data_IF_047665218168
#
_entry.id   IF_047665218168
#
_cell.length_a   1.000
_cell.length_b   1.000
_cell.length_c   1.000
_cell.angle_alpha   90.00
_cell.angle_beta   90.00
_cell.angle_gamma   90.00
#
_symmetry.space_group_name_H-M   'P 1'
#
loop_
_entity.id
_entity.type
_entity.pdbx_description
1 polymer ?
#
# COMPACT_ATOMS: atom_id res chain seq x y z
N UNK A 1 -1.31 -8.05 31.79
CA UNK A 1 -1.90 -8.85 30.60
C UNK A 1 -0.09 -9.68 30.71
N UNK A 2 0.43 -10.98 30.91
CA UNK A 2 1.65 -11.13 30.52
C UNK A 2 2.10 -12.30 29.58
N UNK A 3 2.68 -11.70 28.70
CA UNK A 3 3.04 -12.13 27.08
C UNK A 3 4.02 -12.91 27.41
N UNK A 4 3.91 -14.09 27.23
CA UNK A 4 4.62 -15.59 27.65
C UNK A 4 6.21 -15.30 26.63
N UNK A 5 7.39 -15.32 27.39
CA UNK A 5 8.70 -15.19 27.16
C UNK A 5 9.43 -15.96 26.93
N UNK A 6 8.43 -17.66 26.83
CA UNK A 6 9.07 -18.56 27.31
C UNK A 6 9.33 -19.42 25.69
N UNK A 7 9.38 -19.15 24.97
CA UNK A 7 10.04 -20.39 24.00
C UNK A 7 11.25 -21.45 24.55
N UNK A 8 10.35 -22.48 24.97
CA UNK A 8 11.07 -23.63 25.01
C UNK A 8 12.64 -23.25 24.35
N UNK A 9 13.51 -23.42 26.27
CA UNK A 9 14.85 -22.97 25.77
C UNK A 9 15.21 -24.49 25.75
N UNK A 10 16.06 -25.02 24.99
CA UNK A 10 16.84 -26.44 25.04
C UNK A 10 18.19 -25.58 25.78
N UNK A 11 18.88 -26.58 26.78
CA UNK A 11 19.83 -26.26 27.70
C UNK A 11 21.00 -25.80 27.17
N UNK A 12 21.14 -26.57 25.91
CA UNK A 12 22.88 -26.38 25.16
C UNK A 12 22.53 -25.19 24.67
N UNK A 13 22.00 -24.01 24.77
CA UNK A 13 22.50 -22.37 23.81
C UNK A 13 22.19 -21.48 25.06
N UNK A 14 23.75 -21.16 26.21
CA UNK A 14 23.78 -20.11 26.99
C UNK A 14 23.25 -18.52 25.89
N UNK A 15 22.20 -18.76 27.09
CA UNK A 15 20.71 -17.65 26.55
C UNK A 15 22.02 -16.12 26.05
N UNK A 16 22.12 -15.43 25.07
CA UNK A 16 23.01 -14.34 24.96
C UNK A 16 22.26 -12.90 25.26
N UNK A 17 20.36 -13.59 25.45
CA UNK A 17 19.55 -12.37 25.73
C UNK A 17 20.20 -11.29 27.03
N UNK A 18 20.48 -12.12 27.99
CA UNK A 18 21.08 -10.80 28.90
C UNK A 18 22.46 -10.08 28.69
N UNK A 19 23.22 -10.34 27.78
CA UNK A 19 24.35 -10.06 27.22
C UNK A 19 23.61 -8.83 26.01
N UNK A 20 22.74 -8.95 25.60
CA UNK A 20 21.93 -7.57 24.31
C UNK A 20 21.08 -6.94 25.25
N UNK A 21 20.31 -7.72 26.75
CA UNK A 21 19.70 -6.72 27.46
C UNK A 21 20.56 -5.64 28.38
N UNK A 22 21.73 -5.96 28.93
CA UNK A 22 22.68 -5.16 29.36
C UNK A 22 23.59 -3.92 28.22
N UNK A 23 23.01 -3.70 27.09
CA UNK A 23 23.70 -3.24 26.12
C UNK A 23 22.48 -2.05 26.15
N UNK A 24 21.26 -1.83 26.50
CA UNK A 24 20.65 -0.96 26.47
C UNK A 24 19.78 -1.48 25.41
N UNK A 25 19.86 -2.15 24.49
CA UNK A 25 19.28 -2.80 23.79
C UNK A 25 17.34 -3.28 24.00
N UNK A 26 17.44 -3.69 25.03
CA UNK A 26 15.78 -4.47 25.24
C UNK A 26 15.31 -3.22 26.70
N UNK A 27 15.18 -2.06 26.48
CA UNK A 27 14.63 -1.72 27.42
C UNK A 27 12.81 -1.45 27.33
N UNK A 28 12.01 -1.90 28.46
CA UNK A 28 11.18 -1.88 28.89
C UNK A 28 10.63 -0.53 29.15
N UNK A 29 10.26 0.25 28.53
CA UNK A 29 10.23 1.69 28.68
C UNK A 29 8.70 2.56 28.04
N UNK A 30 7.61 2.92 28.05
CA UNK A 30 7.04 3.45 27.44
C UNK A 30 6.88 4.25 26.53
N UNK A 31 5.74 4.64 25.83
CA UNK A 31 5.88 5.52 24.75
C UNK A 31 6.43 5.24 23.16
N UNK A 32 5.63 4.40 22.18
CA UNK A 32 5.80 3.99 21.20
C UNK A 32 7.04 3.64 20.53
N UNK A 33 7.86 2.91 20.89
CA UNK A 33 9.15 2.50 20.19
C UNK A 33 8.72 2.00 19.27
N UNK A 34 9.32 1.62 18.20
CA UNK A 34 9.70 0.84 16.94
C UNK A 34 10.52 -0.56 17.48
N UNK A 35 10.08 -1.39 17.44
CA UNK A 35 10.13 -2.79 18.06
C UNK A 35 10.62 -3.73 16.64
N UNK A 36 11.92 -3.72 16.56
CA UNK A 36 12.46 -4.28 15.50
C UNK A 36 12.33 -5.62 16.22
N UNK A 37 11.95 -6.73 15.41
CA UNK A 37 11.91 -8.32 15.66
C UNK A 37 12.68 -9.10 15.08
N UNK A 38 13.39 -10.31 15.08
CA UNK A 38 14.79 -10.97 14.34
C UNK A 38 14.37 -12.57 14.46
N UNK A 39 14.15 -12.77 14.04
CA UNK A 39 13.71 -14.47 13.53
C UNK A 39 15.13 -14.94 13.22
N UNK A 40 15.90 -15.46 14.07
CA UNK A 40 16.73 -16.59 13.94
C UNK A 40 16.29 -18.08 13.53
N UNK A 41 16.86 -18.43 12.19
CA UNK A 41 16.60 -19.88 11.84
C UNK A 41 17.96 -20.35 11.57
N UNK A 42 17.86 -22.18 11.99
CA UNK A 42 18.78 -22.38 12.41
C UNK A 42 18.42 -23.83 11.02
N UNK A 43 19.52 -24.26 10.85
CA UNK A 43 19.68 -25.05 9.60
C UNK A 43 18.41 -26.61 10.03
N UNK A 44 18.51 -27.35 11.63
CA UNK A 44 17.42 -27.57 12.04
C UNK A 44 15.89 -27.68 12.06
N UNK A 45 15.62 -26.40 11.58
CA UNK A 45 14.32 -25.98 11.63
C UNK A 45 14.08 -25.65 10.20
N UNK A 46 15.01 -26.10 9.42
CA UNK A 46 14.77 -26.14 7.34
C UNK A 46 14.59 -27.81 7.35
N UNK A 47 14.59 -28.62 7.73
CA UNK A 47 14.70 -30.09 7.67
C UNK A 47 12.88 -30.39 6.45
N UNK A 48 12.97 -31.30 5.84
CA UNK A 48 11.77 -30.89 4.29
C UNK A 48 10.35 -31.49 5.73
N UNK A 49 10.69 -31.91 6.58
CA UNK A 49 9.71 -32.45 7.09
C UNK A 49 9.05 -31.17 8.16
N UNK A 50 9.83 -30.44 8.93
CA UNK A 50 9.64 -29.34 9.09
C UNK A 50 9.57 -27.64 8.42
N UNK A 51 9.63 -27.50 7.15
CA UNK A 51 9.87 -26.58 6.17
C UNK A 51 8.15 -26.00 6.54
N UNK A 52 7.01 -26.53 6.23
CA UNK A 52 5.79 -26.07 6.40
C UNK A 52 5.23 -25.57 7.77
N UNK A 53 5.65 -26.07 8.79
CA UNK A 53 5.66 -25.63 10.29
C UNK A 53 6.49 -24.72 10.35
N UNK A 54 7.61 -24.22 9.79
CA UNK A 54 8.68 -23.42 10.18
C UNK A 54 7.81 -22.10 8.79
N UNK A 55 6.99 -22.15 7.80
CA UNK A 55 6.27 -20.86 7.54
C UNK A 55 5.14 -20.34 7.65
N UNK A 56 4.37 -21.67 7.98
CA UNK A 56 3.19 -21.60 9.15
C UNK A 56 3.62 -20.46 10.58
N UNK A 57 4.92 -20.80 10.52
CA UNK A 57 4.77 -19.81 12.14
C UNK A 57 5.45 -18.42 11.52
N UNK A 58 6.11 -18.07 10.41
CA UNK A 58 6.39 -17.28 9.76
C UNK A 58 5.36 -15.95 9.25
N UNK A 59 4.55 -16.56 8.40
CA UNK A 59 3.07 -16.30 8.39
C UNK A 59 2.68 -15.69 9.42
N UNK A 60 2.53 -16.45 10.76
CA UNK A 60 1.44 -16.50 11.89
C UNK A 60 1.74 -15.39 13.03
N UNK A 61 3.49 -14.77 12.62
CA UNK A 61 4.43 -13.73 13.07
C UNK A 61 4.39 -12.43 12.29
N UNK A 62 4.37 -12.44 11.03
CA UNK A 62 4.42 -11.31 9.97
C UNK A 62 2.48 -11.16 10.29
N UNK A 63 1.16 -11.76 10.41
CA UNK A 63 0.29 -11.72 11.06
C UNK A 63 -0.08 -10.51 11.93
N UNK A 64 0.55 -10.65 12.70
CA UNK A 64 0.66 -10.46 14.41
C UNK A 64 1.87 -9.27 14.34
N UNK A 65 2.62 -8.75 13.53
CA UNK A 65 3.53 -7.35 13.75
C UNK A 65 3.43 -6.76 12.67
N UNK A 66 2.66 -6.89 11.78
CA UNK A 66 1.80 -6.21 10.65
C UNK A 66 3.22 -6.04 9.44
N UNK A 67 4.12 -6.45 10.20
CA UNK A 67 5.22 -6.65 8.72
C UNK A 67 6.46 -6.06 8.89
N UNK A 68 6.23 -4.77 8.94
CA UNK A 68 7.74 -3.85 8.85
C UNK A 68 8.51 -3.73 9.74
N UNK A 69 8.60 -4.49 10.67
CA UNK A 69 9.13 -4.61 11.82
C UNK A 69 10.26 -6.02 11.90
N UNK A 70 10.16 -6.91 11.25
CA UNK A 70 10.18 -8.17 11.12
C UNK A 70 11.89 -8.50 10.08
N UNK A 71 13.08 -9.01 10.21
CA UNK A 71 14.05 -9.78 9.92
C UNK A 71 14.05 -11.14 10.07
N UNK A 72 14.05 -12.19 9.32
CA UNK A 72 14.83 -13.15 9.17
C UNK A 72 16.15 -13.66 8.86
N UNK A 73 17.04 -14.20 10.12
CA UNK A 73 18.48 -14.45 10.42
C UNK A 73 18.79 -15.59 9.33
N UNK A 74 19.36 -15.92 9.08
CA UNK A 74 20.04 -17.57 8.16
C UNK A 74 21.12 -17.86 8.46
N UNK A 75 21.65 -18.68 8.89
CA UNK A 75 23.01 -19.46 9.73
C UNK A 75 23.42 -20.19 8.30
N UNK A 76 24.41 -19.38 7.60
CA UNK A 76 24.93 -20.34 6.53
C UNK A 76 25.91 -21.03 6.97
N UNK A 77 26.67 -20.93 8.08
CA UNK A 77 27.96 -22.07 8.51
C UNK A 77 26.86 -23.08 9.34
N UNK A 78 26.68 -24.38 9.32
CA UNK A 78 26.79 -25.13 9.91
C UNK A 78 28.33 -25.92 10.65
N UNK A 79 28.61 -25.16 11.92
CA UNK A 79 29.83 -25.82 12.50
C UNK A 79 29.98 -26.69 13.79
N UNK A 80 28.81 -27.19 13.43
CA UNK A 80 28.51 -28.85 13.88
C UNK A 80 28.52 -30.03 12.80
N UNK A 81 29.72 -30.58 13.24
CA UNK A 81 30.22 -31.84 12.52
C UNK A 81 29.24 -33.09 13.06
N UNK A 82 29.39 -33.96 12.15
CA UNK A 82 28.31 -35.58 12.44
C UNK A 82 26.93 -35.39 12.45
N UNK A 83 26.06 -34.77 11.54
CA UNK A 83 24.46 -35.14 11.39
C UNK A 83 24.43 -35.04 9.80
N UNK A 84 25.52 -34.76 9.25
CA UNK A 84 25.42 -34.22 7.51
C UNK A 84 25.56 -36.04 6.89
N UNK A 85 24.81 -37.47 7.47
CA UNK A 85 25.30 -38.75 7.01
C UNK A 85 23.78 -39.67 6.57
N UNK A 86 22.54 -38.75 6.84
CA UNK A 86 21.51 -39.59 7.16
C UNK A 86 20.13 -38.94 5.66
N UNK A 87 20.78 -37.42 5.66
CA UNK A 87 19.67 -37.58 4.12
C UNK A 87 20.18 -37.48 3.05
N UNK A 88 20.82 -38.84 2.65
CA UNK A 88 20.78 -38.91 1.45
C UNK A 88 19.07 -39.40 0.45
N UNK A 89 18.83 -38.43 -0.34
CA UNK A 89 18.72 -38.03 -2.03
C UNK A 89 17.46 -37.22 -2.64
N UNK A 90 18.09 -36.20 -2.28
CA UNK A 90 17.79 -34.76 -2.95
C UNK A 90 18.77 -33.67 -2.71
N UNK A 91 19.29 -33.85 -3.78
CA UNK A 91 20.16 -32.53 -3.50
C UNK A 91 19.91 -31.27 -3.24
N UNK A 92 18.88 -30.73 -2.70
CA UNK A 92 17.99 -29.51 -2.78
C UNK A 92 18.95 -28.59 -1.51
N UNK A 93 19.25 -27.79 -1.56
CA UNK A 93 19.83 -26.94 -0.15
C UNK A 93 18.14 -26.71 0.49
N UNK A 94 18.57 -27.00 1.95
CA UNK A 94 17.07 -26.47 2.34
C UNK A 94 16.51 -25.26 2.33
N UNK A 95 17.88 -23.99 2.34
CA UNK A 95 18.04 -23.09 2.47
C UNK A 95 17.28 -22.46 0.91
N UNK A 96 17.55 -23.08 0.01
CA UNK A 96 16.95 -22.78 -1.28
C UNK A 96 15.95 -23.23 -1.59
N UNK A 97 14.81 -24.06 -0.60
CA UNK A 97 13.81 -24.42 -0.75
C UNK A 97 13.25 -23.67 -0.06
N UNK A 98 13.58 -23.27 1.41
CA UNK A 98 13.12 -21.80 2.12
C UNK A 98 12.44 -20.96 1.72
N UNK A 99 13.68 -20.42 0.79
CA UNK A 99 13.83 -19.02 0.07
C UNK A 99 12.68 -18.81 -1.06
N UNK A 100 12.91 -20.14 -2.14
CA UNK A 100 12.52 -20.21 -2.87
C UNK A 100 10.13 -19.95 -2.38
N UNK A 101 9.73 -20.72 -1.37
CA UNK A 101 8.79 -20.63 -0.96
C UNK A 101 8.75 -19.33 0.14
N UNK A 102 9.17 -18.57 0.67
CA UNK A 102 9.66 -17.65 0.81
C UNK A 102 9.33 -16.37 -0.27
N UNK A 103 9.80 -16.43 -1.58
CA UNK A 103 9.78 -15.23 -2.56
C UNK A 103 8.77 -15.48 -3.42
N UNK A 104 8.07 -16.90 -3.49
CA UNK A 104 6.74 -17.13 -4.41
C UNK A 104 5.77 -16.70 -3.88
N UNK A 105 5.52 -16.34 -2.42
CA UNK A 105 5.05 -15.80 -1.78
C UNK A 105 4.64 -14.05 -1.71
N UNK A 106 3.67 -13.15 -2.28
CA UNK A 106 3.77 -12.02 -2.73
C UNK A 106 3.41 -11.30 -1.13
N UNK A 107 2.70 -12.46 -0.38
CA UNK A 107 2.57 -11.44 1.38
C UNK A 107 3.96 -11.88 2.08
N UNK A 108 5.13 -12.59 1.62
CA UNK A 108 5.99 -12.57 2.18
C UNK A 108 7.49 -11.99 1.93
N UNK A 109 7.39 -11.57 0.50
CA UNK A 109 8.44 -11.59 -0.60
C UNK A 109 8.74 -10.05 -0.21
N UNK A 110 8.53 -9.03 0.63
CA UNK A 110 8.76 -8.00 1.22
C UNK A 110 10.03 -7.90 2.45
N UNK A 111 9.88 -9.20 3.51
CA UNK A 111 10.25 -9.78 4.18
C UNK A 111 12.02 -9.66 4.35
N UNK A 112 12.77 -8.82 5.15
CA UNK A 112 13.74 -9.04 4.94
C UNK A 112 15.16 -9.82 5.36
N UNK A 113 15.60 -10.95 4.58
CA UNK A 113 16.36 -12.21 4.81
C UNK A 113 17.98 -12.09 4.80
N UNK A 114 18.53 -11.45 5.87
CA UNK A 114 19.25 -11.36 6.14
C UNK A 114 20.76 -12.82 6.35
N UNK A 115 21.59 -13.26 5.09
CA UNK A 115 22.53 -14.05 5.71
C UNK A 115 23.62 -13.64 6.73
N UNK A 116 23.95 -15.02 7.22
CA UNK A 116 24.49 -15.00 8.17
C UNK A 116 25.50 -16.04 8.38
N UNK A 117 27.01 -15.70 8.07
CA UNK A 117 27.81 -16.44 8.20
C UNK A 117 28.21 -17.34 9.34
N UNK A 118 28.88 -16.67 10.56
CA UNK A 118 28.99 -17.06 11.54
C UNK A 118 28.18 -16.09 12.94
N UNK A 119 28.46 -17.25 13.61
CA UNK A 119 27.36 -16.53 14.95
C UNK A 119 28.01 -15.31 15.87
N UNK A 120 29.63 -15.31 15.56
CA UNK A 120 30.27 -14.17 15.98
C UNK A 120 29.87 -12.69 15.06
N UNK A 121 29.58 -12.87 14.26
CA UNK A 121 29.28 -11.37 13.72
C UNK A 121 27.49 -11.43 13.47
N UNK A 122 26.84 -11.68 14.65
CA UNK A 122 25.64 -11.73 14.70
C UNK A 122 25.46 -10.57 15.03
N UNK A 123 26.32 -10.12 16.11
CA UNK A 123 25.80 -8.17 16.65
C UNK A 123 26.02 -7.59 15.88
N UNK A 124 27.17 -7.53 15.29
CA UNK A 124 27.72 -6.81 14.07
C UNK A 124 26.47 -6.41 13.00
N UNK A 125 25.87 -7.58 12.31
CA UNK A 125 24.55 -7.68 11.21
C UNK A 125 23.62 -6.81 11.87
N UNK A 126 23.41 -7.11 13.24
CA UNK A 126 21.96 -7.01 13.61
C UNK A 126 22.76 -5.54 14.13
N UNK A 127 23.27 -4.80 14.23
CA UNK A 127 23.25 -3.38 14.67
C UNK A 127 23.60 -2.82 13.33
N UNK A 128 24.21 -3.22 12.52
CA UNK A 128 23.69 -2.62 11.08
C UNK A 128 22.70 -2.30 10.65
N UNK A 129 22.43 -3.10 10.60
CA UNK A 129 20.49 -3.59 9.87
C UNK A 129 19.97 -2.79 11.16
N UNK A 130 19.61 -2.70 12.30
CA UNK A 130 19.01 -1.48 12.97
C UNK A 130 19.47 0.20 12.73
N UNK A 131 20.75 -0.15 12.66
CA UNK A 131 20.73 1.05 12.17
C UNK A 131 20.45 1.70 11.19
N UNK A 132 20.74 0.61 9.69
CA UNK A 132 20.08 0.54 8.41
C UNK A 132 18.61 1.21 8.80
N UNK A 133 17.70 0.60 9.73
CA UNK A 133 16.47 0.85 9.24
C UNK A 133 15.77 1.92 10.20
N UNK A 134 16.74 1.96 11.22
CA UNK A 134 16.29 3.64 12.01
C UNK A 134 16.99 4.73 11.56
N UNK A 135 18.06 4.53 10.69
CA UNK A 135 18.64 6.21 9.86
C UNK A 135 18.07 6.01 8.28
N UNK A 136 17.97 4.74 8.00
CA UNK A 136 16.78 5.12 6.70
C UNK A 136 15.78 6.05 6.76
N UNK A 137 16.34 7.68 6.56
CA UNK A 137 15.31 8.45 6.00
C UNK A 137 13.82 7.79 5.46
N UNK A 138 13.19 7.40 5.66
CA UNK A 138 11.89 6.75 5.05
C UNK A 138 11.72 7.30 3.54
N UNK A 139 13.06 6.15 2.99
CA UNK A 139 11.86 6.32 1.47
C UNK A 139 10.84 5.78 1.51
N UNK A 140 9.92 6.88 1.72
CA UNK A 140 8.83 6.85 0.73
C UNK A 140 9.07 6.73 -0.46
N UNK A 141 8.97 4.89 -0.67
CA UNK A 141 8.75 4.44 -1.73
C UNK A 141 7.40 5.87 -1.76
N UNK A 142 7.29 6.40 -2.95
CA UNK A 142 6.36 7.06 -3.36
C UNK A 142 5.76 5.99 -4.04
N UNK A 143 4.70 5.98 -2.73
CA UNK A 143 2.81 5.95 -3.24
C UNK A 143 2.90 7.06 -3.99
N UNK A 144 3.23 7.47 -4.94
CA UNK A 144 2.75 8.08 -6.08
C UNK A 144 1.20 8.59 -5.17
N UNK A 145 1.04 9.17 -4.35
CA UNK A 145 -0.43 9.72 -3.99
C UNK A 145 -0.75 10.23 -5.15
N UNK A 146 -1.68 9.10 -5.92
CA UNK A 146 -2.30 9.84 -7.05
C UNK A 146 -2.52 11.23 -7.07
N UNK A 147 -2.51 12.18 -7.87
CA UNK A 147 -2.64 13.07 -7.94
C UNK A 147 -4.10 13.90 -8.15
N UNK A 148 -4.63 14.87 -7.44
CA UNK A 148 -5.82 14.89 -7.74
C UNK A 148 -6.48 14.78 -9.19
N UNK A 149 -5.64 15.28 -9.97
CA UNK A 149 -5.63 14.74 -11.65
C UNK A 149 -5.90 13.23 -11.56
N UNK A 150 -5.19 12.36 -11.76
CA UNK A 150 -5.08 10.91 -11.40
C UNK A 150 -6.38 10.30 -10.92
N UNK A 151 -7.30 11.42 -9.73
CA UNK A 151 -8.17 10.68 -9.42
C UNK A 151 -9.34 10.83 -10.29
N UNK A 152 -9.60 12.20 -10.58
CA UNK A 152 -9.95 12.82 -12.02
C UNK A 152 -10.15 12.09 -12.95
N UNK A 153 -9.03 12.08 -13.53
CA UNK A 153 -9.24 11.11 -14.53
C UNK A 153 -9.91 9.44 -14.66
N UNK A 154 -10.22 9.20 -13.32
CA UNK A 154 -10.81 7.63 -13.14
C UNK A 154 -12.54 8.15 -12.96
N UNK A 155 -12.75 9.51 -12.74
CA UNK A 155 -13.61 9.85 -12.27
C UNK A 155 -15.01 9.58 -13.60
N UNK A 156 -14.91 8.70 -14.59
CA UNK A 156 -15.79 8.34 -14.95
C UNK A 156 -16.51 6.78 -15.44
N UNK A 157 -17.30 6.12 -16.69
CA UNK A 157 -18.03 5.51 -16.97
C UNK A 157 -16.90 4.52 -17.83
N UNK A 158 -15.81 4.90 -18.28
CA UNK A 158 -14.69 4.70 -19.25
C UNK A 158 -13.25 5.04 -19.15
N UNK A 159 -13.08 4.97 -17.63
CA UNK A 159 -11.64 5.25 -17.41
C UNK A 159 -10.70 4.59 -17.65
N UNK A 160 -9.41 5.38 -18.34
CA UNK A 160 -9.20 6.99 -18.15
C UNK A 160 -9.49 7.93 -18.76
N UNK A 161 -9.63 8.70 -18.78
CA UNK A 161 -10.44 10.13 -19.36
C UNK A 161 -9.16 10.78 -19.61
N UNK A 162 -9.23 10.80 -21.51
CA UNK A 162 -7.85 11.97 -22.00
C UNK A 162 -7.61 12.86 -21.10
N UNK A 163 -6.18 12.81 -21.33
CA UNK A 163 -6.26 14.24 -20.45
C UNK A 163 -6.07 15.29 -21.20
N UNK A 164 -6.00 15.98 -21.54
CA UNK A 164 -6.87 17.33 -22.73
C UNK A 164 -8.06 17.30 -22.06
N UNK A 165 -9.21 16.19 -21.88
CA UNK A 165 -10.33 16.52 -21.18
C UNK A 165 -10.23 16.59 -19.36
N UNK A 166 -8.94 16.30 -19.17
CA UNK A 166 -9.08 16.55 -17.68
C UNK A 166 -8.30 17.70 -17.69
N UNK A 167 -7.43 18.39 -18.20
CA UNK A 167 -7.23 19.36 -18.51
C UNK A 167 -8.26 20.74 -18.48
N UNK A 168 -9.06 20.11 -19.61
CA UNK A 168 -10.20 20.86 -19.82
C UNK A 168 -11.56 21.26 -18.63
N UNK A 169 -10.99 20.01 -17.98
CA UNK A 169 -12.26 20.02 -16.31
C UNK A 169 -11.82 20.83 -15.84
N UNK A 170 -10.42 20.61 -15.71
CA UNK A 170 -9.39 21.48 -14.43
C UNK A 170 -9.94 23.07 -14.49
N UNK A 171 -10.04 23.64 -15.75
CA UNK A 171 -9.73 24.85 -15.95
C UNK A 171 -11.37 25.81 -16.01
N UNK A 172 -12.61 24.33 -15.92
CA UNK A 172 -14.11 24.91 -15.95
C UNK A 172 -14.58 24.74 -14.42
N UNK A 173 -13.86 23.96 -13.90
CA UNK A 173 -14.26 23.44 -12.21
C UNK A 173 -13.47 23.49 -11.43
N UNK A 174 -13.28 24.29 -10.13
CA UNK A 174 -12.66 25.01 -9.58
C UNK A 174 -11.83 23.62 -8.60
N UNK A 175 -12.62 22.48 -8.39
CA UNK A 175 -12.41 21.26 -7.33
C UNK A 175 -14.06 20.09 -7.76
N UNK A 176 -13.06 19.24 -7.31
CA UNK A 176 -14.09 17.87 -7.99
C UNK A 176 -15.54 17.96 -7.55
N UNK A 177 -15.61 18.49 -6.33
CA UNK A 177 -16.78 18.79 -5.57
C UNK A 177 -17.87 19.33 -6.65
N UNK A 178 -17.19 20.18 -7.31
CA UNK A 178 -18.39 21.12 -8.20
C UNK A 178 -18.75 20.85 -9.33
N UNK A 179 -17.56 19.83 -9.72
CA UNK A 179 -18.34 18.71 -11.17
C UNK A 179 -18.90 18.33 -10.29
N UNK A 180 -18.96 17.91 -9.12
CA UNK A 180 -20.09 16.50 -9.19
C UNK A 180 -21.68 17.08 -8.65
N UNK A 181 -21.10 18.19 -7.67
CA UNK A 181 -23.04 18.76 -7.61
C UNK A 181 -23.15 19.31 -9.14
N UNK A 182 -22.50 19.85 -9.95
CA UNK A 182 -23.14 20.47 -11.00
C UNK A 182 -23.57 19.14 -12.20
N UNK A 183 -22.78 17.91 -12.26
CA UNK A 183 -23.65 16.85 -12.62
C UNK A 183 -24.32 16.07 -12.21
N UNK A 184 -24.49 16.31 -11.15
CA UNK A 184 -25.96 15.68 -10.23
C UNK A 184 -27.36 16.97 -10.25
N UNK A 185 -27.02 18.04 -10.21
CA UNK A 185 -28.21 19.17 -10.49
C UNK A 185 -28.56 19.25 -11.31
N UNK A 186 -28.12 18.44 -12.66
CA UNK A 186 -28.48 18.68 -13.98
C UNK A 186 -29.01 17.27 -14.24
N UNK A 187 -31.04 17.43 -14.98
CA UNK A 187 -31.50 16.47 -16.09
C UNK A 187 -30.45 16.60 -17.47
N UNK A 188 -29.85 14.96 -17.88
CA UNK A 188 -29.61 14.30 -18.56
C UNK A 188 -30.52 15.56 -20.14
N UNK A 189 -31.77 14.97 -19.93
CA UNK A 189 -33.04 15.92 -20.76
C UNK A 189 -32.54 17.37 -20.99
N UNK A 190 -32.21 18.05 -20.01
CA UNK A 190 -32.08 19.71 -20.29
C UNK A 190 -31.06 19.69 -20.85
N UNK A 191 -29.70 19.33 -20.69
CA UNK A 191 -28.89 19.08 -21.79
C UNK A 191 -29.02 18.87 -23.02
N UNK A 192 -29.75 18.41 -23.48
CA UNK A 192 -29.91 18.00 -24.76
C UNK A 192 -30.77 18.93 -25.78
N UNK A 193 -32.10 19.42 -24.76
CA UNK A 193 -32.48 20.29 -25.38
C UNK A 193 -32.25 21.65 -24.98
N UNK A 194 -30.96 21.88 -24.59
CA UNK A 194 -30.45 23.40 -24.44
C UNK A 194 -30.11 23.56 -26.29
N UNK A 195 -29.11 22.50 -26.67
CA UNK A 195 -29.02 22.85 -28.27
C UNK A 195 -29.60 23.25 -29.31
N UNK A 196 -31.11 22.78 -28.97
CA UNK A 196 -31.95 23.08 -30.05
C UNK A 196 -32.75 24.88 -29.69
N UNK A 197 -32.34 25.50 -28.96
CA UNK A 197 -32.65 26.88 -28.24
C UNK A 197 -31.38 28.02 -28.67
N UNK A 198 -30.32 27.28 -28.95
CA UNK A 198 -29.50 28.73 -29.28
C UNK A 198 -29.58 29.07 -30.42
N UNK A 199 -29.86 28.78 -31.64
CA UNK A 199 -30.18 29.33 -32.75
C UNK A 199 -31.06 30.55 -33.14
N UNK A 200 -31.64 31.26 -32.28
CA UNK A 200 -32.58 32.37 -32.47
C UNK A 200 -32.32 33.67 -32.17
N UNK A 201 -31.34 34.74 -32.97
CA UNK A 201 -30.65 35.72 -32.06
C UNK A 201 -31.76 36.96 -32.26
N UNK A 202 -32.80 37.04 -32.22
CA UNK A 202 -33.92 38.11 -31.50
C UNK A 202 -34.39 38.30 -30.23
N UNK A 203 -34.01 39.43 -29.70
CA UNK A 203 -35.22 40.17 -29.10
C UNK A 203 -36.61 39.56 -28.21
N UNK A 204 -36.43 40.04 -26.51
CA UNK A 204 -37.12 40.74 -26.01
C UNK A 204 -37.07 40.64 -24.28
N UNK A 205 -36.49 41.42 -23.76
CA UNK A 205 -36.95 42.81 -23.61
C UNK A 205 -37.87 42.07 -21.85
N UNK A 206 -37.83 42.68 -20.37
CA UNK A 206 -38.16 42.49 -19.31
C UNK A 206 -39.27 42.42 -19.04
N UNK A 207 -39.02 41.23 -17.97
CA UNK A 207 -40.45 41.40 -16.74
C UNK A 207 -39.75 40.98 -15.55
N UNK A 208 -39.79 41.72 -14.47
CA UNK A 208 -39.67 41.34 -12.82
C UNK A 208 -40.44 40.74 -12.13
N UNK A 209 -40.37 39.63 -11.85
CA UNK A 209 -40.85 39.52 -10.22
C UNK A 209 -40.29 38.24 -9.26
N UNK A 210 -39.85 38.13 -8.38
CA UNK A 210 -39.69 37.44 -7.44
C UNK A 210 -39.56 36.20 -7.42
N UNK A 211 -38.12 35.20 -7.81
CA UNK A 211 -37.82 33.90 -7.06
C UNK A 211 -36.34 33.73 -6.56
N UNK A 212 -36.35 34.65 -5.84
CA UNK A 212 -34.60 34.50 -4.91
C UNK A 212 -34.53 32.81 -4.66
N UNK A 213 -34.35 32.01 -5.64
CA UNK A 213 -33.92 30.14 -4.87
C UNK A 213 -33.37 29.45 -6.22
N UNK A 214 -33.08 29.77 -7.00
CA UNK A 214 -32.56 29.26 -8.43
C UNK A 214 -31.17 29.69 -9.32
N UNK A 215 -30.49 30.57 -8.62
CA UNK A 215 -29.26 31.50 -9.09
C UNK A 215 -27.97 30.11 -9.50
N UNK A 216 -27.70 29.05 -8.66
CA UNK A 216 -26.65 28.56 -8.53
C UNK A 216 -26.59 27.54 -9.50
N UNK A 217 -27.88 26.77 -9.74
CA UNK A 217 -28.34 26.30 -10.99
C UNK A 217 -27.56 27.06 -12.52
N UNK A 218 -28.05 27.72 -12.96
CA UNK A 218 -27.86 28.60 -13.82
C UNK A 218 -26.34 28.74 -14.11
N UNK A 219 -25.36 28.94 -13.38
CA UNK A 219 -23.89 29.02 -13.36
C UNK A 219 -22.90 27.53 -14.09
N UNK A 220 -23.32 26.46 -13.16
CA UNK A 220 -22.79 24.98 -12.95
C UNK A 220 -23.85 24.43 -14.64
N UNK A 221 -24.88 25.10 -14.86
CA UNK A 221 -24.95 24.23 -16.52
C UNK A 221 -24.43 24.81 -17.76
N UNK A 222 -23.86 26.15 -17.65
CA UNK A 222 -23.50 26.93 -18.43
C UNK A 222 -21.40 26.43 -18.83
N UNK A 223 -21.42 25.72 -17.13
CA UNK A 223 -19.93 24.92 -17.54
C UNK A 223 -19.99 23.49 -17.59
N UNK A 224 -21.44 22.99 -18.31
CA UNK A 224 -21.53 21.44 -18.56
C UNK A 224 -21.98 21.78 -19.98
N UNK A 225 -22.20 22.83 -20.64
CA UNK A 225 -22.58 22.73 -21.47
C UNK A 225 -21.28 23.57 -22.25
N UNK A 226 -20.21 23.84 -21.62
CA UNK A 226 -19.07 23.90 -22.30
C UNK A 226 -18.15 22.72 -22.06
N UNK A 227 -17.98 21.90 -21.47
CA UNK A 227 -17.90 20.65 -21.05
C UNK A 227 -18.40 19.82 -22.12
N UNK A 228 -19.83 19.96 -22.67
CA UNK A 228 -20.62 18.88 -23.66
C UNK A 228 -19.97 19.82 -25.12
N UNK A 229 -19.61 21.21 -25.01
CA UNK A 229 -19.33 21.69 -26.72
C UNK A 229 -17.98 21.17 -27.08
N UNK A 230 -17.05 21.31 -25.79
CA UNK A 230 -15.75 20.32 -26.31
C UNK A 230 -15.95 18.86 -26.47
N UNK A 231 -16.19 18.08 -25.98
CA UNK A 231 -16.55 16.81 -26.25
C UNK A 231 -17.62 16.36 -25.65
N UNK A 232 -19.02 16.32 -26.73
CA UNK A 232 -20.32 15.56 -26.32
C UNK A 232 -20.15 14.34 -25.33
N UNK A 233 -19.52 13.14 -25.94
CA UNK A 233 -19.27 11.60 -25.65
C UNK A 233 -18.74 11.96 -24.39
N UNK A 234 -17.63 12.19 -24.47
CA UNK A 234 -17.05 12.11 -22.43
C UNK A 234 -17.72 13.14 -21.86
N UNK A 235 -18.34 14.07 -21.35
CA UNK A 235 -19.28 14.99 -20.91
C UNK A 235 -19.99 13.82 -20.78
N UNK A 236 -21.14 13.10 -21.60
CA UNK A 236 -21.92 12.29 -20.78
C UNK A 236 -21.54 10.95 -20.34
N UNK A 237 -20.36 10.68 -20.12
CA UNK A 237 -19.94 9.50 -19.70
C UNK A 237 -19.53 9.87 -18.09
N UNK A 238 -18.95 11.33 -17.70
CA UNK A 238 -18.61 11.85 -16.88
C UNK A 238 -20.13 12.06 -16.14
N UNK A 239 -21.08 12.98 -16.36
CA UNK A 239 -22.08 13.20 -16.17
C UNK A 239 -22.94 12.14 -15.55
N UNK A 240 -23.03 11.00 -16.36
CA UNK A 240 -23.31 9.68 -15.97
C UNK A 240 -22.79 8.69 -14.57
N UNK A 241 -21.82 9.04 -14.74
CA UNK A 241 -20.82 8.66 -13.60
C UNK A 241 -21.39 9.15 -12.17
N UNK A 242 -20.92 10.33 -12.40
CA UNK A 242 -21.79 11.11 -11.04
C UNK A 242 -22.98 11.26 -10.65
N UNK A 243 -23.78 10.56 -11.95
CA UNK A 243 -25.15 10.48 -11.11
C UNK A 243 -25.89 9.08 -10.72
N UNK A 244 -24.68 7.94 -11.18
CA UNK A 244 -24.74 6.42 -10.88
C UNK A 244 -24.22 6.29 -9.44
N UNK A 245 -23.55 7.50 -8.62
CA UNK A 245 -23.03 7.50 -7.14
C UNK A 245 -23.32 8.10 -6.58
#
# INVERSE_FOLDING_TARGET
>A
MAFCTLLRRRTSFASIVPTLAANGFLQAGSMTCRQLRFILLSPHALRSDTTPDTMARIRRFIALTGGPDLAIVMLLSSTGSKIVAECSSSSKDPYEDLLRQLFSQADLAWVPVLPLATLEKLPALLRRYTEGVLNAKPVHTKQDTPSTFDILRQCTMSPPIEESMAYYITDIFFDIRDLARACRDISVDDLCKADLNEQSPYFSSSQDHHAQSTQVGSASMSKLRKLKAFNAAAAMNIITFWQNK
#
